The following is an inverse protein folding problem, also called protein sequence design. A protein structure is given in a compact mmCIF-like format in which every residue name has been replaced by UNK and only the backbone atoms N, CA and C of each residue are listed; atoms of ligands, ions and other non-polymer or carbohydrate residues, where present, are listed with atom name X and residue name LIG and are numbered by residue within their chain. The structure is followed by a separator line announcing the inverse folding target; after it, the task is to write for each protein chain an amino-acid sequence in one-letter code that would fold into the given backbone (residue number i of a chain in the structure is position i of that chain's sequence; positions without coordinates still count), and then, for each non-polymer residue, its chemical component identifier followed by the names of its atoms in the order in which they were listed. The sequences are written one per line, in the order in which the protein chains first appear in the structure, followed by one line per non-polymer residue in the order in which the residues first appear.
data_IF_169143972164
#
_entry.id   IF_169143972164
#
_cell.length_a   1.000
_cell.length_b   1.000
_cell.length_c   1.000
_cell.angle_alpha   90.00
_cell.angle_beta   90.00
_cell.angle_gamma   90.00
#
_symmetry.space_group_name_H-M   'P 1'
#
loop_
_entity.id
_entity.type
_entity.pdbx_description
1 polymer ?
#
# COMPACT_ATOMS: atom_id res chain seq x y z
N UNK A 1 8.07 7.72 15.51
CA UNK A 1 7.84 8.40 14.67
C UNK A 1 8.51 9.31 13.84
N UNK A 2 8.31 8.67 11.97
CA UNK A 2 9.31 9.31 11.45
C UNK A 2 9.69 10.62 10.97
N UNK A 3 10.21 11.30 11.11
CA UNK A 3 10.72 12.62 11.20
C UNK A 3 11.24 13.20 9.70
N UNK A 4 11.43 12.19 8.63
CA UNK A 4 11.40 12.27 7.64
C UNK A 4 11.23 11.21 6.53
N UNK A 5 10.87 12.15 4.95
CA UNK A 5 10.17 10.76 4.65
C UNK A 5 10.82 9.56 4.05
N UNK A 6 12.39 9.84 4.50
CA UNK A 6 13.22 8.61 4.02
C UNK A 6 12.64 7.63 5.26
N UNK A 7 13.15 8.35 6.25
CA UNK A 7 12.11 7.17 7.41
C UNK A 7 11.05 6.62 7.22
N UNK A 8 10.61 7.50 7.02
CA UNK A 8 8.84 6.83 6.41
C UNK A 8 8.91 5.80 5.76
N UNK A 9 9.64 6.13 4.68
CA UNK A 9 9.92 5.20 3.20
C UNK A 9 10.75 3.91 3.88
N UNK A 10 11.64 3.84 4.79
CA UNK A 10 12.41 3.08 5.46
C UNK A 10 11.18 1.97 5.66
N UNK A 11 10.34 2.41 7.06
CA UNK A 11 9.58 1.87 8.07
C UNK A 11 8.31 1.00 6.96
N UNK A 12 7.79 1.85 5.68
CA UNK A 12 6.94 1.27 4.94
C UNK A 12 7.61 0.13 4.22
N UNK A 13 8.76 0.39 3.86
CA UNK A 13 9.36 -0.96 3.35
C UNK A 13 9.18 -1.98 4.12
N UNK A 14 9.79 -1.69 5.19
CA UNK A 14 9.60 -2.95 6.51
C UNK A 14 8.45 -3.63 6.41
N UNK A 15 6.91 -2.59 6.86
CA UNK A 15 5.71 -3.45 6.34
C UNK A 15 5.70 -4.35 5.76
N UNK A 16 5.77 -4.27 4.20
CA UNK A 16 5.93 -4.33 3.20
C UNK A 16 6.93 -5.64 2.77
N UNK A 17 7.13 -6.23 3.33
CA UNK A 17 8.68 -7.03 3.17
C UNK A 17 8.36 -8.51 2.32
N UNK A 18 7.47 -8.70 2.80
CA UNK A 18 7.30 -10.35 1.25
C UNK A 18 7.19 -9.64 0.40
N UNK A 19 6.76 -10.70 -1.10
CA UNK A 19 6.87 -10.65 -1.76
C UNK A 19 5.31 -10.71 -1.81
N UNK A 20 4.34 -11.20 -1.07
CA UNK A 20 2.96 -11.35 -1.26
C UNK A 20 2.30 -10.37 -0.70
N UNK A 21 2.96 -9.48 0.45
CA UNK A 21 2.70 -8.36 1.05
C UNK A 21 2.66 -7.05 -0.21
N UNK A 22 3.76 -7.31 -0.85
CA UNK A 22 4.01 -5.93 -1.87
C UNK A 22 2.77 -6.05 -2.98
N UNK A 23 2.61 -7.24 -3.17
CA UNK A 23 1.72 -7.37 -4.27
C UNK A 23 0.34 -7.42 -4.12
N UNK A 24 -0.19 -7.67 -2.31
CA UNK A 24 -0.95 -7.16 -2.05
C UNK A 24 -1.22 -5.49 -2.01
N UNK A 25 -0.38 -4.46 -1.67
CA UNK A 25 0.06 -3.37 -1.71
C UNK A 25 -0.31 -2.82 -3.02
N UNK A 26 0.46 -3.19 -4.14
CA UNK A 26 0.36 -2.99 -5.39
C UNK A 26 -1.51 -3.36 -6.01
N UNK A 27 -1.85 -4.56 -5.77
CA UNK A 27 -3.27 -4.44 -6.22
C UNK A 27 -4.34 -3.84 -5.57
N UNK A 28 -3.98 -4.19 -4.33
CA UNK A 28 -5.07 -3.25 -3.44
C UNK A 28 -5.25 -1.44 -3.97
N UNK A 29 -3.98 -1.05 -4.02
CA UNK A 29 -4.12 0.67 -4.39
C UNK A 29 -4.75 0.07 -5.93
N UNK A 30 -4.13 -0.36 -6.75
CA UNK A 30 -5.03 -0.15 -7.64
C UNK A 30 -6.25 -0.87 -8.15
N UNK A 31 -6.88 -1.33 -7.19
CA UNK A 31 -8.37 -1.40 -7.33
C UNK A 31 -8.90 -0.58 -6.46
N UNK A 32 -8.34 0.43 -5.32
CA UNK A 32 -8.79 1.64 -4.98
C UNK A 32 -8.69 2.64 -5.85
N UNK A 33 -7.62 2.84 -6.78
CA UNK A 33 -7.86 3.90 -7.79
C UNK A 33 -9.02 3.63 -8.99
N UNK A 34 -9.83 2.66 -8.96
CA UNK A 34 -10.47 1.84 -9.62
C UNK A 34 -11.54 2.35 -9.30
N UNK A 35 -12.02 2.33 -7.43
CA UNK A 35 -13.15 2.55 -7.18
C UNK A 35 -13.26 4.21 -7.42
N UNK A 36 -11.88 5.30 -6.83
CA UNK A 36 -12.04 6.77 -6.96
C UNK A 36 -12.56 6.99 -8.31
N UNK A 37 -11.99 6.34 -9.75
CA UNK A 37 -12.31 6.91 -10.98
C UNK A 37 -14.10 6.21 -10.67
N UNK A 38 -14.49 4.99 -10.46
CA UNK A 38 -15.92 5.25 -10.43
C UNK A 38 -16.88 6.21 -9.60
N UNK A 39 -16.13 6.63 -8.57
CA UNK A 39 -17.07 7.85 -8.06
C UNK A 39 -16.54 8.94 -8.53
N UNK A 40 -15.51 9.47 -9.32
CA UNK A 40 -15.40 10.19 -10.15
C UNK A 40 -16.58 10.86 -11.35
N UNK A 41 -16.95 9.51 -11.93
CA UNK A 41 -17.91 9.01 -12.78
C UNK A 41 -19.65 9.25 -11.99
N UNK A 42 -19.88 9.24 -10.83
CA UNK A 42 -21.13 9.15 -10.00
C UNK A 42 -21.36 8.11 -10.05
N UNK A 43 -20.67 7.07 -10.29
CA UNK A 43 -20.90 5.32 -9.94
C UNK A 43 -20.95 4.91 -8.16
N UNK A 44 -21.61 5.72 -7.82
CA UNK A 44 -20.87 5.81 -6.24
C UNK A 44 -21.32 4.35 -5.00
N UNK A 45 -22.46 2.96 -6.14
CA UNK A 45 -22.53 1.82 -5.29
C UNK A 45 -21.55 1.04 -5.74
N UNK A 46 -20.99 1.05 -7.09
CA UNK A 46 -19.62 0.16 -7.51
C UNK A 46 -18.90 1.03 -6.73
N UNK A 47 -18.49 2.32 -6.71
CA UNK A 47 -17.17 2.65 -6.09
C UNK A 47 -16.74 2.71 -5.38
N UNK A 48 -17.97 2.14 -4.38
CA UNK A 48 -17.73 2.19 -2.59
C UNK A 48 -17.21 0.59 -2.42
N UNK A 49 -18.16 -0.22 -3.28
CA UNK A 49 -18.02 -1.46 -3.52
C UNK A 49 -16.00 -2.31 -3.66
N UNK A 50 -16.44 -1.34 -5.00
CA UNK A 50 -14.77 -1.64 -5.39
C UNK A 50 -13.51 -0.99 -4.23
N UNK A 51 -13.58 0.07 -3.49
CA UNK A 51 -12.77 0.64 -3.05
C UNK A 51 -12.76 -0.27 -1.67
N UNK A 52 -13.64 -0.90 -1.02
CA UNK A 52 -13.61 -1.36 0.29
C UNK A 52 -12.90 -2.97 -0.64
N UNK A 53 -13.08 -3.57 -1.52
CA UNK A 53 -12.15 -5.05 -1.95
C UNK A 53 -10.94 -4.15 -1.93
N UNK A 54 -10.44 -3.47 -2.35
CA UNK A 54 -9.02 -2.89 -2.73
C UNK A 54 -8.52 -2.60 -1.13
N UNK A 55 -9.36 -1.83 -0.10
CA UNK A 55 -8.46 -1.81 1.16
C UNK A 55 -8.34 -3.47 1.91
N UNK A 56 -9.14 -3.86 1.53
CA UNK A 56 -8.94 -5.30 2.10
C UNK A 56 -7.99 -6.58 1.59
N UNK A 57 -7.54 -6.45 -0.34
CA UNK A 57 -6.70 -6.91 -0.58
C UNK A 57 -5.71 -6.23 -0.39
N UNK A 58 -5.30 -5.00 0.20
CA UNK A 58 -4.03 -4.90 0.73
C UNK A 58 -3.93 -4.77 2.25
N UNK A 59 -4.68 -5.02 2.93
CA UNK A 59 -5.09 -5.19 4.40
C UNK A 59 -4.64 -6.95 4.44
N UNK A 60 -4.87 -7.70 3.52
CA UNK A 60 -4.84 -9.29 3.43
C UNK A 60 -3.04 -9.29 3.64
N UNK A 61 -2.29 -8.35 3.19
CA UNK A 61 -0.54 -8.44 3.22
C UNK A 61 -0.41 -8.57 4.40
N UNK A 62 -0.73 -7.76 5.47
CA UNK A 62 -0.54 -7.48 6.89
C UNK A 62 -0.79 -8.70 7.42
N UNK A 63 -2.35 -8.66 7.39
CA UNK A 63 -2.74 -10.32 8.14
C UNK A 63 -1.56 -11.30 7.56
N UNK A 64 -1.21 -11.31 6.49
CA UNK A 64 -0.61 -12.63 6.55
C UNK A 64 1.13 -12.63 6.58
N UNK A 65 1.52 -11.71 7.24
CA UNK A 65 2.54 -11.43 7.51
C UNK A 65 3.18 -11.17 8.70
N UNK A 66 1.27 -11.18 9.66
CA UNK A 66 1.63 -10.93 10.89
C UNK A 66 1.81 -9.74 11.10
N UNK A 67 1.62 -8.63 11.01
CA UNK A 67 1.93 -7.44 11.27
C UNK A 67 1.09 -6.26 11.22
N UNK A 68 0.74 -5.41 12.03
CA UNK A 68 0.14 -4.35 11.43
C UNK A 68 -0.02 -2.99 11.25
N UNK A 69 -0.71 -2.38 10.20
CA UNK A 69 -0.23 -1.58 9.73
C UNK A 69 0.36 0.05 10.43
N UNK A 70 1.57 0.73 11.01
CA UNK A 70 1.99 1.04 11.60
C UNK A 70 2.15 2.95 11.34
N UNK A 71 1.36 2.85 10.21
CA UNK A 71 1.93 4.39 9.47
C UNK A 71 0.42 5.42 9.76
N UNK A 72 -0.29 4.58 10.11
CA UNK A 72 -1.48 5.55 10.07
C UNK A 72 -1.63 7.19 10.54
N UNK A 73 -1.15 6.81 12.20
CA UNK A 73 -0.68 8.65 12.11
C UNK A 73 0.21 9.00 11.27
N UNK A 74 1.12 8.56 10.30
CA UNK A 74 1.64 9.39 9.80
C UNK A 74 1.13 9.85 8.59
N UNK A 75 0.13 8.88 7.69
CA UNK A 75 -0.96 9.28 6.85
C UNK A 75 -1.86 10.43 6.98
N UNK A 76 -2.12 10.34 7.87
CA UNK A 76 -3.14 11.44 8.60
C UNK A 76 -2.18 12.78 8.87
N UNK A 77 -0.93 12.83 8.62
CA UNK A 77 -0.06 14.25 8.86
C UNK A 77 0.31 14.34 7.20
N UNK A 78 0.79 13.56 6.78
CA UNK A 78 1.54 13.27 5.65
C UNK A 78 0.94 12.77 4.75
N UNK A 79 -0.25 13.03 4.01
CA UNK A 79 -0.90 11.91 2.81
C UNK A 79 -0.06 11.54 1.81
N UNK A 80 0.47 12.62 1.50
CA UNK A 80 1.37 12.10 0.66
C UNK A 80 2.08 11.36 0.86
N UNK A 81 2.88 11.38 1.68
CA UNK A 81 4.25 10.41 2.21
C UNK A 81 3.64 9.24 1.66
N UNK A 82 2.60 8.91 1.98
CA UNK A 82 1.96 7.37 1.73
C UNK A 82 2.06 7.18 0.73
N UNK A 83 1.56 7.61 -0.33
CA UNK A 83 1.24 7.67 -2.05
C UNK A 83 2.77 7.62 -2.42
N UNK A 84 3.64 8.06 -1.90
CA UNK A 84 5.06 8.49 -2.83
C UNK A 84 5.69 7.25 -1.91
N UNK A 85 5.70 6.67 -0.71
CA UNK A 85 5.86 5.48 -0.84
C UNK A 85 5.52 4.09 -1.43
N UNK A 86 4.36 4.06 -1.35
CA UNK A 86 3.31 2.91 -2.52
C UNK A 86 3.81 2.98 -3.65
N UNK A 87 4.03 4.16 -3.85
CA UNK A 87 4.48 4.09 -5.56
C UNK A 87 6.23 3.69 -5.50
N UNK A 88 7.02 3.76 -4.60
CA UNK A 88 8.35 3.18 -4.47
C UNK A 88 8.32 1.91 -4.28
N UNK A 89 7.24 1.24 -3.44
CA UNK A 89 7.09 -0.04 -3.69
C UNK A 89 6.40 -0.57 -4.96
N UNK A 90 6.16 0.00 -5.24
CA UNK A 90 5.08 -0.47 -6.65
C UNK A 90 6.68 -0.38 -7.93
N UNK A 91 6.96 0.40 -7.50
CA UNK A 91 8.55 0.45 -8.68
C UNK A 91 9.39 -0.61 -7.74
N UNK A 92 9.62 -0.97 -7.22
CA UNK A 92 10.35 -1.86 -6.56
C UNK A 92 10.25 -3.17 -7.33
N UNK A 93 8.23 -3.51 -7.17
CA UNK A 93 8.10 -4.49 -7.69
C UNK A 93 8.04 -4.58 -9.18
N UNK A 94 8.00 -3.94 -9.89
CA UNK A 94 8.17 -3.60 -11.35
C UNK A 94 9.38 -3.83 -12.19
N UNK A 95 10.24 -3.31 -11.33
CA UNK A 95 11.68 -3.43 -11.65
C UNK A 95 12.56 -4.10 -10.83
N UNK A 96 12.35 -5.30 -10.45
CA UNK A 96 12.62 -6.47 -9.89
C UNK A 96 13.69 -6.32 -8.99
N UNK A 97 13.45 -5.47 -8.35
CA UNK A 97 14.58 -5.28 -7.24
C UNK A 97 13.88 -5.65 -5.95
N UNK A 98 13.22 -6.19 -5.62
CA UNK A 98 12.50 -6.65 -4.62
C UNK A 98 13.31 -7.98 -4.28
N UNK A 99 14.22 -8.97 -4.99
CA UNK A 99 14.59 -9.97 -3.99
C UNK A 99 15.43 -9.58 -2.70
N UNK A 100 16.09 -8.71 -3.29
CA UNK A 100 16.85 -8.14 -2.38
C UNK A 100 16.01 -8.48 -0.53
N UNK A 101 14.88 -7.90 -0.87
CA UNK A 101 14.53 -7.75 0.38
C UNK A 101 13.73 -8.88 1.03
N UNK A 102 13.22 -9.63 -0.23
CA UNK A 102 11.71 -10.61 0.12
C UNK A 102 12.68 -11.53 0.53
N UNK A 103 13.35 -12.31 1.07
CA UNK A 103 14.11 -13.17 1.53
C UNK A 103 13.15 -13.23 3.11
N UNK A 104 12.85 -12.58 3.38
CA UNK A 104 11.88 -12.66 4.52
C UNK A 104 10.56 -12.92 3.83
N UNK A 105 10.46 -13.64 4.53
CA UNK A 105 10.14 -14.38 5.07
C UNK A 105 9.73 -15.01 5.05
#
# INVERSE_FOLDING_TARGET
MPESYAEFLADHRAEHRSAFNRWCLVAGDAIQIAGVVAALRARWRPAAVIFVIGVGVATAGHVRDGNVPKSFDTVQRHPLWNIRADLAIAKDVFTRHTPVLSPVP
#
